data_IF_043097385273
#
_entry.id   IF_043097385273
#
_cell.length_a   1.000
_cell.length_b   1.000
_cell.length_c   1.000
_cell.angle_alpha   90.00
_cell.angle_beta   90.00
_cell.angle_gamma   90.00
#
_symmetry.space_group_name_H-M   'P 1'
#
loop_
_entity.id
_entity.type
_entity.pdbx_description
1 polymer ?
#
# COMPACT_ATOMS: atom_id res chain seq x y z
N UNK A 1 61.18 16.75 -51.79
CA UNK A 1 61.44 15.93 -50.28
C UNK A 1 59.80 16.53 -49.99
N UNK A 2 58.79 15.75 -49.73
CA UNK A 2 57.95 16.44 -48.93
C UNK A 2 58.10 15.71 -47.46
N UNK A 3 57.51 16.76 -46.24
CA UNK A 3 57.52 15.83 -44.94
C UNK A 3 56.51 15.75 -45.01
N UNK A 4 55.98 14.29 -44.34
CA UNK A 4 54.76 14.06 -44.29
C UNK A 4 54.63 14.45 -42.57
N UNK A 5 54.11 15.13 -42.01
CA UNK A 5 53.26 15.67 -40.65
C UNK A 5 52.42 14.38 -40.25
N UNK A 6 52.77 13.32 -39.65
CA UNK A 6 51.95 12.67 -38.77
C UNK A 6 51.29 13.49 -37.51
N UNK A 7 49.74 13.95 -37.48
CA UNK A 7 49.23 14.50 -36.11
C UNK A 7 48.86 13.24 -35.43
N UNK A 8 49.15 12.48 -34.34
CA UNK A 8 49.03 11.87 -33.27
C UNK A 8 47.60 12.24 -32.70
N UNK A 9 46.50 12.11 -32.68
CA UNK A 9 45.55 12.55 -32.10
C UNK A 9 45.16 11.79 -30.83
N UNK A 10 45.12 12.52 -29.35
CA UNK A 10 45.03 11.55 -28.47
C UNK A 10 43.72 10.76 -28.05
N UNK A 11 43.61 9.72 -28.15
CA UNK A 11 42.72 9.20 -28.17
C UNK A 11 42.14 9.48 -26.72
N UNK A 12 41.45 10.11 -25.98
CA UNK A 12 40.77 10.39 -25.02
C UNK A 12 39.43 9.14 -24.67
N UNK A 13 40.32 8.23 -23.87
CA UNK A 13 39.19 7.43 -23.22
C UNK A 13 38.48 8.27 -22.04
N UNK A 14 37.17 8.06 -22.82
CA UNK A 14 36.17 8.84 -21.76
C UNK A 14 35.64 6.87 -21.04
N UNK A 15 36.46 6.75 -20.11
CA UNK A 15 35.90 5.98 -18.83
C UNK A 15 34.79 6.63 -18.36
N UNK A 16 33.11 6.30 -19.11
CA UNK A 16 32.27 6.35 -17.99
C UNK A 16 32.12 5.25 -17.15
N UNK A 17 32.58 5.97 -15.62
CA UNK A 17 32.44 5.32 -14.82
C UNK A 17 30.98 5.14 -14.12
N UNK A 18 30.27 4.42 -14.36
CA UNK A 18 28.62 3.97 -14.21
C UNK A 18 29.33 4.09 -12.44
N UNK A 19 28.38 4.51 -11.78
CA UNK A 19 28.59 4.33 -10.48
C UNK A 19 26.85 3.98 -10.35
N UNK A 20 27.44 2.42 -10.29
CA UNK A 20 26.12 1.36 -9.52
C UNK A 20 26.03 2.19 -8.22
N UNK A 21 25.19 3.19 -8.32
CA UNK A 21 24.52 3.69 -6.79
C UNK A 21 23.75 2.00 -6.40
N UNK A 22 24.26 1.85 -5.37
CA UNK A 22 24.48 0.29 -4.58
C UNK A 22 23.05 0.78 -3.85
N UNK A 23 21.43 -0.11 -3.95
CA UNK A 23 20.71 0.70 -3.60
C UNK A 23 21.21 -0.40 -2.37
N UNK A 24 20.83 0.21 -1.44
CA UNK A 24 21.18 -0.31 0.20
C UNK A 24 20.55 -1.87 0.35
N UNK A 25 21.09 -3.01 0.05
CA UNK A 25 20.53 -3.86 -0.18
C UNK A 25 20.15 -3.91 1.45
N UNK A 26 19.01 -3.74 1.51
CA UNK A 26 18.34 -4.26 3.36
C UNK A 26 18.37 -5.80 2.94
N UNK A 27 19.26 -6.50 4.01
CA UNK A 27 18.98 -8.14 3.65
C UNK A 27 17.38 -8.41 4.08
N UNK A 28 17.12 -9.16 2.44
CA UNK A 28 16.07 -9.40 2.52
C UNK A 28 15.23 -10.32 2.35
N UNK A 29 14.95 -11.60 2.83
CA UNK A 29 14.81 -12.80 2.77
C UNK A 29 14.01 -12.97 1.81
N UNK A 30 13.21 -12.21 0.99
CA UNK A 30 12.53 -11.98 -0.30
C UNK A 30 11.03 -12.59 -0.19
N UNK A 31 9.72 -11.75 -0.97
CA UNK A 31 8.08 -11.97 -0.95
C UNK A 31 8.28 -13.44 -0.48
N UNK A 32 8.72 -14.52 -1.30
CA UNK A 32 8.30 -15.96 -0.74
C UNK A 32 8.36 -16.47 0.51
N UNK A 33 9.43 -16.25 0.85
CA UNK A 33 9.67 -16.19 2.51
C UNK A 33 8.81 -15.96 3.04
N UNK A 34 8.35 -14.44 3.34
CA UNK A 34 6.89 -13.93 4.01
C UNK A 34 6.29 -14.12 4.03
N UNK A 35 5.75 -14.54 2.87
CA UNK A 35 4.57 -15.03 2.61
C UNK A 35 4.47 -16.51 3.19
N UNK A 36 4.84 -17.26 2.64
CA UNK A 36 5.39 -18.67 3.76
C UNK A 36 5.21 -18.53 5.14
N UNK A 37 5.87 -17.61 5.86
CA UNK A 37 5.96 -17.51 7.25
C UNK A 37 4.69 -16.59 7.31
N UNK A 38 3.68 -15.81 6.74
CA UNK A 38 2.69 -15.42 6.86
C UNK A 38 2.54 -13.96 7.46
N UNK A 39 3.91 -13.52 7.54
CA UNK A 39 4.13 -12.14 8.13
C UNK A 39 3.98 -11.06 7.27
N UNK A 40 3.94 -11.36 5.56
CA UNK A 40 3.93 -10.24 4.87
C UNK A 40 2.30 -10.41 3.80
N UNK A 41 1.61 -10.21 4.07
CA UNK A 41 0.76 -10.23 2.48
C UNK A 41 0.85 -9.30 1.61
N UNK A 42 0.57 -9.69 0.29
CA UNK A 42 1.09 -8.88 -1.16
C UNK A 42 -0.43 -8.80 -1.84
N UNK A 43 -1.12 -10.48 -2.16
CA UNK A 43 -2.01 -10.99 -2.68
C UNK A 43 -2.79 -11.94 -2.10
N UNK A 44 -3.85 -12.31 -2.11
CA UNK A 44 -3.92 -14.00 -1.76
C UNK A 44 -4.53 -14.85 -3.13
N UNK A 45 -5.01 -16.15 -2.79
CA UNK A 45 -4.83 -16.76 -4.03
C UNK A 45 -6.07 -17.45 -4.03
N UNK A 46 -7.55 -17.11 -4.55
CA UNK A 46 -8.65 -17.28 -5.00
C UNK A 46 -9.57 -17.41 -5.72
N UNK A 47 -10.32 -17.89 -5.86
CA UNK A 47 -11.28 -18.27 -7.79
C UNK A 47 -12.39 -17.51 -7.14
N UNK A 48 -12.77 -16.59 -6.07
CA UNK A 48 -13.83 -15.73 -5.51
C UNK A 48 -13.49 -14.16 -6.03
N UNK A 49 -14.55 -13.68 -6.64
CA UNK A 49 -14.30 -12.36 -7.38
C UNK A 49 -14.28 -11.20 -6.38
N UNK A 50 -13.19 -11.12 -5.55
CA UNK A 50 -12.85 -10.29 -4.16
C UNK A 50 -11.77 -9.66 -4.43
N UNK A 51 -11.93 -8.22 -4.40
CA UNK A 51 -10.56 -7.42 -4.05
C UNK A 51 -10.36 -6.46 -2.60
N UNK A 52 -9.34 -6.14 -2.36
CA UNK A 52 -9.32 -5.06 -1.54
C UNK A 52 -8.70 -3.79 -2.35
N UNK A 53 -9.23 -2.83 -1.68
CA UNK A 53 -9.39 -1.26 -2.09
C UNK A 53 -8.88 -0.82 -0.84
N UNK A 54 -7.30 0.05 -1.41
CA UNK A 54 -6.55 -0.11 0.09
C UNK A 54 -6.07 1.91 -0.13
N UNK A 55 -6.24 2.50 0.65
CA UNK A 55 -5.70 4.03 1.15
C UNK A 55 -4.57 3.93 1.97
N UNK A 56 -3.99 5.13 1.21
CA UNK A 56 -2.52 5.30 2.05
C UNK A 56 -2.76 6.94 2.80
N UNK A 57 -1.63 7.33 3.50
CA UNK A 57 -1.37 8.65 4.21
C UNK A 57 -2.46 9.71 4.32
N UNK A 58 -3.71 8.94 4.75
CA UNK A 58 -5.34 9.72 5.07
C UNK A 58 -4.94 9.54 6.35
N UNK A 59 -6.08 10.50 7.05
CA UNK A 59 -6.91 10.89 6.33
C UNK A 59 -6.56 12.28 6.05
N UNK A 60 -7.13 12.83 4.75
CA UNK A 60 -7.49 14.69 4.22
C UNK A 60 -8.68 14.53 4.61
N UNK A 61 -8.80 15.88 5.05
CA UNK A 61 -10.37 17.11 5.21
C UNK A 61 -10.74 16.52 3.99
N UNK A 62 -10.47 16.53 2.89
CA UNK A 62 -11.58 16.84 1.43
C UNK A 62 -11.55 15.52 1.07
N UNK A 63 -10.43 14.75 1.10
CA UNK A 63 -10.14 13.58 -1.02
C UNK A 63 -10.52 12.51 0.14
N UNK A 64 -10.55 12.52 1.64
CA UNK A 64 -10.88 11.25 2.31
C UNK A 64 -12.47 11.03 2.44
N UNK A 65 -12.84 12.38 2.66
CA UNK A 65 -14.54 12.76 2.61
C UNK A 65 -15.05 12.29 1.23
N UNK A 66 -14.61 12.83 -0.25
CA UNK A 66 -14.96 12.64 -1.09
C UNK A 66 -14.68 10.91 -2.10
N UNK A 67 -13.45 9.94 -0.99
CA UNK A 67 -13.27 8.84 -1.16
C UNK A 67 -14.45 8.05 -0.41
N UNK A 68 -14.70 8.22 0.61
CA UNK A 68 -15.99 7.85 1.59
C UNK A 68 -17.58 7.77 0.77
N UNK A 69 -18.02 8.76 0.22
CA UNK A 69 -18.29 9.35 -0.50
C UNK A 69 -19.01 8.02 -1.27
N UNK A 70 -17.88 8.05 -2.68
CA UNK A 70 -17.95 7.65 -3.43
C UNK A 70 -17.72 6.14 -3.09
N UNK A 71 -17.14 5.32 -2.29
CA UNK A 71 -17.24 3.84 -1.63
C UNK A 71 -18.81 3.60 -1.18
N UNK A 72 -19.63 4.38 -0.40
CA UNK A 72 -20.83 4.60 0.41
C UNK A 72 -22.06 4.08 -1.07
N UNK A 73 -21.82 4.69 -2.20
CA UNK A 73 -22.55 4.82 -3.13
C UNK A 73 -22.76 3.56 -3.63
N UNK A 74 -21.57 2.58 -3.75
CA UNK A 74 -21.54 1.66 -4.03
C UNK A 74 -21.27 0.12 -3.31
N UNK A 75 -21.55 0.23 -1.98
CA UNK A 75 -21.58 -0.48 -0.89
C UNK A 75 -20.23 -1.36 -0.59
N UNK A 76 -19.06 -0.66 -0.85
CA UNK A 76 -17.92 -0.84 -1.30
C UNK A 76 -16.96 -0.69 0.18
N UNK A 77 -16.43 -1.44 1.09
CA UNK A 77 -15.56 -1.56 2.10
C UNK A 77 -14.18 -1.51 1.79
N UNK A 78 -13.27 -1.44 2.03
CA UNK A 78 -11.89 -0.84 1.80
C UNK A 78 -11.27 -0.60 3.49
N UNK A 79 -9.59 -0.75 3.16
CA UNK A 79 -8.88 -0.59 4.23
C UNK A 79 -8.04 0.47 4.37
N UNK A 80 -7.77 1.59 5.51
CA UNK A 80 -7.20 2.70 5.29
C UNK A 80 -6.25 2.66 6.16
N UNK A 81 -4.86 2.77 5.48
CA UNK A 81 -3.65 3.07 5.93
C UNK A 81 -3.37 4.21 6.51
N UNK A 82 -3.24 4.55 7.74
CA UNK A 82 -3.80 6.13 8.46
C UNK A 82 -2.47 6.09 9.10
N UNK A 83 -2.32 7.62 8.42
CA UNK A 83 -1.00 8.56 9.21
C UNK A 83 -1.35 8.88 10.33
N UNK A 84 -1.18 8.57 12.05
CA UNK A 84 -1.75 8.86 12.94
C UNK A 84 -1.93 10.46 13.36
N UNK A 85 -0.63 11.55 13.10
CA UNK A 85 -0.87 13.17 12.96
C UNK A 85 -2.29 13.71 12.31
N UNK A 86 -2.77 12.85 10.66
CA UNK A 86 -3.24 13.02 10.16
C UNK A 86 -5.12 12.52 10.84
N UNK A 87 -5.08 11.21 11.73
CA UNK A 87 -6.23 10.97 12.55
C UNK A 87 -6.46 12.24 13.50
N UNK A 88 -5.68 12.40 14.18
CA UNK A 88 -6.23 13.82 15.09
C UNK A 88 -6.18 15.18 14.47
N UNK A 89 -6.10 15.13 13.43
CA UNK A 89 -6.40 16.50 12.81
C UNK A 89 -7.88 16.12 12.50
N UNK A 90 -8.42 15.21 12.35
CA UNK A 90 -9.83 14.71 11.54
C UNK A 90 -10.10 13.36 12.01
N UNK A 91 -10.19 13.62 13.45
CA UNK A 91 -10.71 12.39 14.45
C UNK A 91 -12.18 11.94 13.63
N UNK A 92 -13.48 13.11 13.38
CA UNK A 92 -14.60 12.93 12.93
C UNK A 92 -14.43 11.82 11.40
N UNK A 93 -14.03 11.70 10.29
CA UNK A 93 -13.15 11.16 9.32
C UNK A 93 -12.94 9.38 9.56
N UNK A 94 -11.51 9.02 10.89
CA UNK A 94 -11.78 8.06 11.88
C UNK A 94 -13.05 7.14 12.04
N UNK A 95 -13.67 8.48 12.55
CA UNK A 95 -15.01 7.58 13.36
C UNK A 95 -16.11 7.09 11.80
N UNK A 96 -15.99 8.09 11.19
CA UNK A 96 -17.01 7.85 10.04
C UNK A 96 -16.41 6.01 9.09
N UNK A 97 -14.83 6.40 8.79
CA UNK A 97 -14.65 5.34 8.34
C UNK A 97 -14.82 3.92 9.58
N UNK A 98 -14.65 4.13 10.22
CA UNK A 98 -14.91 2.84 11.60
C UNK A 98 -16.70 2.48 11.23
N UNK A 99 -17.28 3.83 11.52
CA UNK A 99 -19.02 3.26 11.60
C UNK A 99 -19.78 2.97 10.51
N UNK A 100 -19.03 3.39 9.37
CA UNK A 100 -19.59 2.81 7.82
C UNK A 100 -18.70 1.46 7.30
N UNK A 101 -17.82 0.72 8.43
CA UNK A 101 -17.53 -0.41 8.50
C UNK A 101 -16.17 -0.59 7.63
N UNK A 102 -15.34 0.23 7.16
CA UNK A 102 -14.21 -0.05 6.73
C UNK A 102 -13.14 -0.23 7.92
N UNK A 103 -11.72 -0.57 7.42
CA UNK A 103 -10.85 -1.24 8.01
C UNK A 103 -10.18 0.18 8.50
N UNK A 104 -9.83 0.01 9.87
CA UNK A 104 -8.93 0.97 10.25
C UNK A 104 -7.22 -0.09 9.55
N UNK A 105 -5.94 0.46 9.69
CA UNK A 105 -4.41 -0.01 9.33
C UNK A 105 -4.13 1.10 9.97
N UNK A 106 -2.84 0.96 10.57
CA UNK A 106 -1.31 1.66 11.04
C UNK A 106 -0.76 1.92 9.67
N UNK A 107 -0.25 3.24 9.20
CA UNK A 107 0.64 4.00 8.37
C UNK A 107 1.86 4.55 9.40
N UNK A 108 2.29 4.31 9.97
CA UNK A 108 2.88 4.96 11.54
C UNK A 108 2.59 6.61 11.46
N UNK A 109 3.19 6.99 12.45
CA UNK A 109 2.13 8.36 12.92
C UNK A 109 2.79 9.44 12.48
N UNK A 110 4.12 9.74 12.34
CA UNK A 110 4.46 10.86 11.48
C UNK A 110 4.93 10.45 9.97
N UNK A 111 4.41 9.49 8.99
CA UNK A 111 5.56 9.25 7.82
C UNK A 111 6.72 9.39 7.89
N UNK A 112 6.94 8.72 8.62
CA UNK A 112 8.88 8.99 8.33
C UNK A 112 9.88 8.22 6.74
N UNK A 113 10.23 8.73 5.81
CA UNK A 113 10.77 8.34 5.07
C UNK A 113 12.16 7.31 5.31
N UNK A 114 12.57 7.39 6.98
CA UNK A 114 13.32 6.49 7.12
C UNK A 114 13.60 6.30 8.77
N UNK A 115 13.79 5.32 8.87
CA UNK A 115 13.19 5.14 10.48
C UNK A 115 14.11 3.52 11.21
N UNK A 116 14.51 3.56 11.88
CA UNK A 116 15.35 1.98 12.63
C UNK A 116 14.47 1.54 13.58
N UNK A 117 14.01 0.14 13.95
CA UNK A 117 12.82 -0.50 14.60
C UNK A 117 12.58 -0.20 15.79
N UNK A 118 13.25 0.77 16.80
CA UNK A 118 12.61 1.68 18.03
C UNK A 118 12.46 2.31 17.46
N UNK A 119 12.03 3.42 16.68
CA UNK A 119 11.24 4.45 16.65
C UNK A 119 9.93 4.07 15.59
N UNK A 120 10.12 2.78 14.79
CA UNK A 120 9.02 2.68 13.84
C UNK A 120 8.41 1.94 14.90
N UNK A 121 8.60 1.06 16.33
CA UNK A 121 7.68 0.50 16.99
C UNK A 121 6.79 1.78 17.35
N UNK A 122 7.50 2.85 18.05
CA UNK A 122 7.23 3.87 18.34
C UNK A 122 5.91 4.30 17.89
N UNK A 123 6.29 4.76 16.72
CA UNK A 123 5.70 5.32 15.52
C UNK A 123 4.16 4.43 15.50
N UNK A 124 4.62 3.27 15.43
CA UNK A 124 3.06 2.22 15.39
C UNK A 124 2.30 2.07 16.50
N UNK A 125 3.36 2.13 17.79
CA UNK A 125 2.30 2.37 19.39
C UNK A 125 1.24 3.59 19.16
N UNK A 126 1.92 4.55 18.69
CA UNK A 126 1.57 6.36 18.72
C UNK A 126 0.09 6.44 17.95
N UNK A 127 0.08 5.43 16.90
CA UNK A 127 -0.55 5.86 15.70
C UNK A 127 -2.02 4.92 16.21
N UNK A 128 -1.61 4.02 16.85
CA UNK A 128 -2.79 2.99 17.43
C UNK A 128 -3.29 2.90 18.69
N UNK A 129 -2.69 4.60 19.38
CA UNK A 129 -3.29 5.03 20.91
C UNK A 129 -3.93 5.70 20.19
N UNK A 130 -4.09 6.26 19.24
CA UNK A 130 -4.77 8.19 18.20
C UNK A 130 -5.35 7.23 17.98
N UNK A 131 -5.69 5.92 17.08
CA UNK A 131 -6.93 5.66 16.68
C UNK A 131 -7.84 4.39 17.72
N UNK A 132 -7.35 4.39 18.98
CA UNK A 132 -8.19 3.75 19.90
C UNK A 132 -8.95 4.44 20.76
N UNK A 133 -8.41 5.62 20.97
CA UNK A 133 -8.85 6.79 21.75
C UNK A 133 -10.28 7.61 20.98
N UNK A 134 -10.09 7.19 19.66
CA UNK A 134 -11.29 7.39 18.83
C UNK A 134 -12.59 6.54 18.68
N UNK A 135 -11.69 5.51 18.09
CA UNK A 135 -13.20 4.48 18.05
C UNK A 135 -12.93 3.31 19.00
N UNK A 136 -12.14 2.86 20.27
CA UNK A 136 -12.05 1.97 20.77
C UNK A 136 -11.32 0.88 20.41
N UNK A 137 -11.15 0.76 18.68
CA UNK A 137 -10.20 -0.32 17.67
C UNK A 137 -8.66 0.01 17.23
N UNK A 138 -7.78 -0.79 18.06
CA UNK A 138 -6.32 -0.93 18.07
C UNK A 138 -6.62 -1.52 16.70
N UNK A 139 -5.63 -1.47 15.53
CA UNK A 139 -5.19 -2.10 14.29
C UNK A 139 -4.32 -2.84 14.50
N UNK A 140 -4.70 -4.22 13.90
CA UNK A 140 -3.64 -4.98 13.66
C UNK A 140 -2.80 -5.40 12.40
N UNK A 141 -2.85 -4.64 11.52
CA UNK A 141 -2.58 -4.22 10.13
C UNK A 141 -1.69 -3.10 9.82
N UNK A 142 -0.56 -3.36 9.36
CA UNK A 142 0.27 -2.31 8.97
C UNK A 142 0.84 -1.97 7.85
N UNK A 143 0.81 -1.29 7.32
CA UNK A 143 1.76 -0.97 5.68
C UNK A 143 2.99 -0.36 5.96
N UNK A 144 4.42 -0.27 5.77
CA UNK A 144 5.61 0.39 5.82
C UNK A 144 5.31 1.66 4.66
N UNK A 145 6.18 2.66 4.91
CA UNK A 145 5.98 4.02 4.24
C UNK A 145 6.46 3.59 3.27
N UNK A 146 6.66 3.87 1.91
CA UNK A 146 6.54 3.49 0.84
C UNK A 146 7.43 2.13 0.30
N UNK A 147 6.27 1.31 0.96
CA UNK A 147 6.70 -0.17 1.12
C UNK A 147 8.01 -0.65 1.65
N UNK A 148 8.90 0.40 2.21
CA UNK A 148 10.36 0.29 2.62
C UNK A 148 10.57 -0.77 4.26
N UNK A 149 10.68 -1.78 4.19
CA UNK A 149 10.96 -2.55 4.95
C UNK A 149 12.39 -3.30 5.49
N UNK A 150 13.27 -3.89 6.67
CA UNK A 150 14.60 -4.58 6.72
C UNK A 150 13.77 -5.91 7.21
N UNK A 151 14.41 -7.19 7.40
CA UNK A 151 14.10 -8.29 8.15
C UNK A 151 13.64 -7.70 9.54
N UNK A 152 15.00 -7.11 9.92
CA UNK A 152 14.59 -7.15 11.83
C UNK A 152 13.38 -5.97 12.09
N UNK A 153 12.92 -5.10 10.99
CA UNK A 153 11.24 -4.58 10.71
C UNK A 153 10.69 -5.53 11.45
N UNK A 154 10.25 -6.35 10.03
CA UNK A 154 9.21 -7.43 9.70
C UNK A 154 9.19 -8.11 11.14
N UNK A 155 10.34 -8.68 11.87
CA UNK A 155 10.40 -9.50 13.24
C UNK A 155 9.96 -9.23 14.15
N UNK A 156 10.14 -7.75 14.28
CA UNK A 156 9.80 -7.06 15.68
C UNK A 156 8.37 -6.57 14.98
N UNK A 157 7.83 -6.19 14.32
CA UNK A 157 6.52 -6.11 13.70
C UNK A 157 5.40 -6.97 13.90
N UNK A 158 6.26 -8.64 13.42
CA UNK A 158 5.39 -9.93 13.48
C UNK A 158 5.34 -10.24 14.98
N UNK A 159 6.57 -9.69 15.99
CA UNK A 159 6.54 -10.34 17.36
C UNK A 159 5.42 -9.31 17.98
N UNK A 160 5.19 -8.41 18.13
CA UNK A 160 3.93 -7.94 19.01
C UNK A 160 2.70 -8.21 17.99
N UNK A 161 2.22 -9.37 16.95
CA UNK A 161 1.12 -9.37 16.62
C UNK A 161 0.56 -8.69 15.35
N UNK A 162 1.34 -7.92 15.17
CA UNK A 162 1.18 -7.16 13.35
C UNK A 162 1.19 -8.07 12.07
N UNK A 163 0.18 -7.58 11.19
CA UNK A 163 0.48 -8.16 10.07
C UNK A 163 0.91 -7.13 8.78
N UNK A 164 1.75 -7.17 8.12
CA UNK A 164 2.54 -6.70 7.73
C UNK A 164 1.51 -6.81 5.87
N UNK A 165 1.21 -5.51 5.44
CA UNK A 165 0.22 -5.56 4.25
C UNK A 165 0.70 -4.70 3.25
N UNK A 166 1.06 -5.31 2.53
CA UNK A 166 1.78 -4.45 0.64
C UNK A 166 0.69 -4.70 0.02
N UNK A 167 1.05 -4.33 -1.22
CA UNK A 167 -0.18 -4.36 -2.52
C UNK A 167 -0.09 -5.21 -3.71
N UNK A 168 -0.62 -5.83 -4.31
CA UNK A 168 -0.50 -6.62 -5.64
C UNK A 168 0.36 -5.59 -6.45
N UNK A 169 1.91 -5.97 -6.44
CA UNK A 169 2.70 -4.43 -7.45
C UNK A 169 2.05 -4.26 -8.97
N UNK A 170 1.50 -4.89 -9.55
CA UNK A 170 1.15 -4.53 -10.99
C UNK A 170 -0.27 -3.75 -10.72
N UNK A 171 -0.82 -3.40 -9.31
CA UNK A 171 -1.59 -2.63 -9.22
C UNK A 171 -1.55 -1.27 -8.31
N UNK A 172 -0.11 -0.88 -8.10
CA UNK A 172 0.49 0.12 -8.01
C UNK A 172 -0.26 1.17 -9.07
N UNK A 173 -1.35 1.91 -8.29
CA UNK A 173 -1.69 3.23 -9.35
C UNK A 173 -0.90 4.77 -9.83
N UNK A 174 -0.14 4.37 -8.74
CA UNK A 174 0.61 5.94 -8.97
C UNK A 174 0.16 7.02 -8.85
N UNK A 175 -0.81 7.20 -8.24
CA UNK A 175 -1.94 7.79 -8.43
C UNK A 175 -1.53 9.06 -7.63
N UNK A 176 -0.44 8.73 -6.78
CA UNK A 176 0.31 10.15 -5.93
C UNK A 176 1.35 10.91 -6.56
N UNK A 177 1.61 10.05 -8.19
CA UNK A 177 2.06 11.52 -9.35
C UNK A 177 1.20 11.75 -9.89
N UNK A 178 -0.02 11.98 -9.86
CA UNK A 178 -1.30 12.63 -10.19
C UNK A 178 -0.86 12.45 -12.12
N UNK A 179 -1.04 11.10 -12.34
CA UNK A 179 -0.48 10.22 -13.61
C UNK A 179 -1.64 10.77 -14.81
N UNK A 180 -2.80 11.26 -14.07
CA UNK A 180 -4.42 11.31 -15.34
C UNK A 180 -5.37 10.03 -14.64
N UNK A 181 -6.34 10.80 -14.77
CA UNK A 181 -7.47 9.19 -14.24
C UNK A 181 -7.37 8.04 -15.15
N UNK A 182 -7.52 8.42 -16.28
CA UNK A 182 -7.72 7.32 -17.32
C UNK A 182 -6.39 6.38 -17.11
N UNK A 183 -5.43 6.55 -16.74
CA UNK A 183 -3.77 6.17 -16.13
C UNK A 183 -4.55 4.81 -15.19
N UNK A 184 -4.82 5.65 -13.90
CA UNK A 184 -5.28 5.26 -12.41
C UNK A 184 -6.18 4.02 -12.81
N UNK A 185 -7.63 4.59 -13.63
CA UNK A 185 -8.34 3.37 -14.22
C UNK A 185 -7.86 2.36 -14.94
N UNK A 186 -7.12 3.02 -15.97
CA UNK A 186 -6.85 1.45 -16.86
C UNK A 186 -5.46 0.41 -16.00
N UNK A 187 -4.97 0.98 -14.78
CA UNK A 187 -4.14 0.54 -14.63
C UNK A 187 -5.01 -0.75 -13.67
N UNK A 188 -6.28 -0.42 -12.88
CA UNK A 188 -7.01 -1.06 -11.84
C UNK A 188 -7.96 -2.45 -12.68
N UNK A 189 -9.00 -1.96 -14.02
CA UNK A 189 -9.30 -2.09 -15.10
C UNK A 189 -8.73 -3.32 -15.51
N UNK A 190 -7.46 -3.68 -16.31
CA UNK A 190 -6.80 -4.13 -16.75
C UNK A 190 -5.58 -5.50 -16.17
N UNK A 191 -5.45 -4.57 -14.82
CA UNK A 191 -4.51 -5.70 -13.90
C UNK A 191 -5.12 -6.00 -13.00
N UNK A 192 -6.60 -5.94 -12.67
CA UNK A 192 -7.13 -6.72 -11.44
C UNK A 192 -7.36 -8.25 -11.30
N UNK A 193 -7.34 -9.10 -11.04
CA UNK A 193 -7.66 -10.43 -10.41
C UNK A 193 -8.31 -10.71 -9.44
N UNK A 194 -8.99 -11.81 -9.09
CA UNK A 194 -9.48 -12.12 -7.95
C UNK A 194 -8.56 -12.39 -6.55
N UNK A 195 -8.72 -11.95 -5.63
CA UNK A 195 -7.55 -11.70 -4.38
C UNK A 195 -6.54 -11.23 -4.42
N UNK A 196 -6.48 -9.86 -4.97
CA UNK A 196 -5.93 -8.98 -5.18
C UNK A 196 -6.13 -7.74 -4.08
N UNK A 197 -4.69 -7.02 -3.78
CA UNK A 197 -4.74 -5.60 -2.78
C UNK A 197 -4.45 -4.61 -3.85
N UNK A 198 -5.34 -3.52 -4.12
CA UNK A 198 -4.72 -2.15 -5.07
C UNK A 198 -4.46 -1.26 -4.32
N UNK A 199 -3.24 -0.43 -4.35
CA UNK A 199 -2.68 0.40 -4.02
C UNK A 199 -3.23 1.88 -4.13
N UNK A 200 -4.46 2.64 -3.86
CA UNK A 200 -4.63 4.00 -3.72
C UNK A 200 -3.72 4.99 -2.74
N UNK A 201 -4.24 6.08 -2.39
CA UNK A 201 -3.82 7.20 -1.69
C UNK A 201 -5.46 8.39 -1.24
N UNK A 202 -5.65 8.48 -0.04
CA UNK A 202 -6.45 9.50 0.11
C UNK A 202 -5.57 10.83 0.85
N UNK A 203 -4.48 10.37 1.36
CA UNK A 203 -3.94 11.57 2.05
C UNK A 203 -2.38 12.08 1.09
N UNK A 204 -1.78 12.82 1.82
CA UNK A 204 -0.16 13.07 1.08
C UNK A 204 -0.38 13.82 -0.03
N UNK A 205 -1.29 14.85 -0.33
CA UNK A 205 -1.33 15.62 -1.58
C UNK A 205 -2.69 15.93 -2.53
N UNK A 206 -3.01 16.04 -3.41
CA UNK A 206 -3.82 16.50 -4.16
C UNK A 206 -4.42 15.10 -4.88
N UNK A 207 -5.53 14.49 -4.34
CA UNK A 207 -6.14 13.53 -4.49
C UNK A 207 -7.52 13.54 -5.66
N UNK A 208 -7.84 14.52 -6.09
CA UNK A 208 -8.93 14.71 -6.88
C UNK A 208 -9.09 13.51 -7.60
N UNK A 209 -7.88 13.01 -8.66
CA UNK A 209 -7.49 12.51 -10.09
C UNK A 209 -7.90 10.63 -8.81
N UNK A 210 -7.92 10.07 -8.14
CA UNK A 210 -8.13 8.99 -7.10
C UNK A 210 -9.63 9.07 -7.16
N UNK A 211 -10.16 10.34 -6.64
CA UNK A 211 -11.48 10.21 -6.35
C UNK A 211 -12.29 10.07 -7.81
N UNK A 212 -11.73 10.83 -8.66
CA UNK A 212 -12.54 10.46 -10.02
C UNK A 212 -12.50 9.33 -10.80
N UNK A 213 -11.11 8.64 -10.23
CA UNK A 213 -10.81 7.16 -10.65
C UNK A 213 -12.31 6.23 -10.43
N UNK A 214 -12.02 6.18 -9.08
CA UNK A 214 -12.69 5.49 -8.10
C UNK A 214 -14.47 5.27 -9.16
N UNK A 215 -15.14 6.45 -8.79
CA UNK A 215 -16.77 6.92 -9.73
C UNK A 215 -16.47 5.97 -10.94
N UNK A 216 -15.63 5.70 -11.74
CA UNK A 216 -15.24 4.76 -12.79
C UNK A 216 -15.08 3.14 -12.36
N UNK A 217 -14.13 2.97 -11.93
CA UNK A 217 -13.45 1.56 -11.33
C UNK A 217 -14.50 1.14 -10.82
N UNK A 218 -15.27 1.61 -9.86
CA UNK A 218 -16.50 0.43 -9.16
C UNK A 218 -17.29 0.16 -9.54
N UNK A 219 -18.11 0.87 -10.15
CA UNK A 219 -19.57 0.44 -11.01
C UNK A 219 -19.02 -0.87 -12.40
N UNK A 220 -17.85 -0.70 -12.82
CA UNK A 220 -16.89 -1.71 -13.85
C UNK A 220 -16.87 -2.88 -12.95
N UNK A 221 -16.15 -2.98 -11.86
CA UNK A 221 -15.39 -4.41 -11.14
C UNK A 221 -16.83 -4.72 -10.69
N UNK A 222 -18.35 -4.12 -9.99
CA UNK A 222 -19.33 -4.40 -9.65
C UNK A 222 -19.91 -5.40 -11.08
N UNK A 223 -19.80 -4.76 -12.18
CA UNK A 223 -20.59 -5.02 -13.12
C UNK A 223 -19.62 -6.16 -13.58
N UNK A 224 -18.84 -6.63 -13.66
CA UNK A 224 -17.73 -7.67 -13.29
C UNK A 224 -17.83 -8.95 -12.61
N UNK A 225 -18.37 -8.61 -11.70
CA UNK A 225 -18.90 -9.00 -10.40
C UNK A 225 -18.14 -9.06 -9.42
N UNK A 226 -17.45 -8.63 -9.07
CA UNK A 226 -16.40 -8.10 -8.11
C UNK A 226 -17.60 -7.91 -6.69
N UNK A 227 -16.77 -8.04 -6.00
CA UNK A 227 -17.17 -7.57 -3.82
C UNK A 227 -15.96 -6.69 -4.15
N UNK A 228 -16.30 -5.92 -3.19
CA UNK A 228 -14.96 -5.14 -2.13
C UNK A 228 -15.21 -5.36 -0.98
N UNK A 229 -13.58 -5.94 -0.52
CA UNK A 229 -13.64 -6.29 0.76
C UNK A 229 -12.75 -5.64 1.83
N UNK A 230 -12.25 -5.97 3.04
CA UNK A 230 -11.19 -5.03 4.01
C UNK A 230 -10.09 -6.00 3.01
N UNK A 231 -8.84 -5.72 3.69
CA UNK A 231 -8.17 -6.81 4.16
C UNK A 231 -8.49 -7.71 5.21
N UNK A 232 -8.96 -7.67 6.08
CA UNK A 232 -8.80 -8.69 6.86
C UNK A 232 -9.99 -9.65 6.40
N UNK A 233 -11.37 -9.24 5.94
CA UNK A 233 -11.99 -10.13 5.36
C UNK A 233 -11.46 -10.77 3.77
N UNK A 234 -10.66 -10.64 2.98
CA UNK A 234 -9.44 -10.80 2.47
C UNK A 234 -8.96 -12.48 3.05
N UNK A 235 -8.26 -12.10 4.13
CA UNK A 235 -7.36 -12.93 5.00
C UNK A 235 -7.74 -14.05 5.43
N UNK A 236 -9.18 -14.04 6.04
CA UNK A 236 -10.23 -14.54 6.59
C UNK A 236 -10.27 -15.75 5.21
N UNK A 237 -10.72 -15.60 4.03
CA UNK A 237 -10.94 -16.32 2.67
C UNK A 237 -9.33 -17.36 2.76
N UNK A 238 -8.50 -16.40 2.89
CA UNK A 238 -7.18 -17.55 3.06
C UNK A 238 -6.97 -18.54 3.74
N UNK A 239 -7.33 -18.25 5.08
CA UNK A 239 -7.35 -19.07 5.96
C UNK A 239 -8.16 -19.80 5.83
N UNK A 240 -9.63 -19.78 4.91
CA UNK A 240 -10.76 -20.70 5.17
C UNK A 240 -10.11 -21.96 4.32
N UNK A 241 -9.33 -21.29 3.24
CA UNK A 241 -8.94 -22.14 1.92
C UNK A 241 -7.60 -23.28 2.78
N UNK A 242 -6.56 -23.05 2.82
CA UNK A 242 -5.84 -23.58 3.42
C UNK A 242 -6.20 -24.68 4.52
N UNK A 243 -7.26 -24.28 5.68
CA UNK A 243 -7.95 -25.02 6.06
C UNK A 243 -8.25 -25.72 5.09
N UNK A 244 -8.83 -25.90 4.37
CA UNK A 244 -9.95 -26.85 3.49
C UNK A 244 -8.84 -28.00 2.66
N UNK A 245 -8.03 -27.30 2.26
CA UNK A 245 -6.56 -28.13 1.83
C UNK A 245 -5.98 -29.14 2.40
N UNK A 246 -5.69 -28.72 3.93
CA UNK A 246 -5.26 -29.72 4.78
C UNK A 246 -6.11 -30.78 5.12
N UNK A 247 -7.08 -30.41 4.93
CA UNK A 247 -8.34 -32.13 5.59
C UNK A 247 -8.42 -32.85 4.15
N UNK A 248 -7.86 -32.61 3.07
CA UNK A 248 -7.68 -33.67 2.20
C UNK A 248 -6.41 -33.98 1.93
#
# INVERSE_FOLDING_TARGET
>A
MKKLLLFLLPLCLITVTFFYVKASSYDNKGRKYYEEAGQILWEIKTEEKIIALTFDDGPHRTYTADVLDVLNKYQAKATFFIVGQNAEKNPELISRMYDEGHELANHTYTHPLKTNVSNLMKEIDQTNETLYSITGFKPTLFRPVEGQFSDAMIDAIAKEGYKVVMWSWHLDTLDWKSPGVNRIVNTVLKGVKAGNIVLFHDGGGNRAQTVKALEQILPELEKQGYRFVTVSELLEVQMAHKKMEKKQ
#
